data_IF_215549964663
#
_entry.id   IF_215549964663
#
_cell.length_a   1.000
_cell.length_b   1.000
_cell.length_c   1.000
_cell.angle_alpha   90.00
_cell.angle_beta   90.00
_cell.angle_gamma   90.00
#
_symmetry.space_group_name_H-M   'P 1'
#
loop_
_entity.id
_entity.type
_entity.pdbx_description
1 polymer ?
#
# COMPACT_ATOMS: atom_id res chain seq x y z
N UNK A 1 21.04 28.84 10.71
CA UNK A 1 19.62 28.14 10.64
C UNK A 1 19.95 26.55 10.79
N UNK A 2 19.38 25.88 12.18
CA UNK A 2 19.43 24.61 12.36
C UNK A 2 18.71 23.98 11.04
N UNK A 3 18.53 22.91 10.20
CA UNK A 3 18.10 22.14 9.59
C UNK A 3 18.25 20.81 9.61
N UNK A 4 16.69 20.28 9.26
CA UNK A 4 16.53 18.50 9.83
C UNK A 4 15.96 18.27 8.19
N UNK A 5 17.03 17.09 7.77
CA UNK A 5 16.14 16.34 6.27
C UNK A 5 15.27 15.10 6.76
N UNK A 6 14.37 15.21 6.57
CA UNK A 6 13.37 13.91 6.73
C UNK A 6 13.56 13.04 5.18
N UNK A 7 13.62 11.83 4.90
CA UNK A 7 13.83 10.81 3.90
C UNK A 7 12.88 9.80 4.05
N UNK A 8 11.40 10.03 3.60
CA UNK A 8 10.88 8.81 2.93
C UNK A 8 10.78 7.75 2.21
N UNK A 9 11.60 8.17 1.48
CA UNK A 9 11.89 6.92 0.61
C UNK A 9 13.10 7.62 -0.69
N UNK A 10 14.09 6.56 -0.02
CA UNK A 10 15.75 6.66 -0.05
C UNK A 10 15.77 6.49 -1.63
N UNK A 11 15.00 5.77 -2.13
CA UNK A 11 15.15 5.44 -4.01
C UNK A 11 14.72 6.70 -5.18
N UNK A 12 13.87 7.68 -4.67
CA UNK A 12 13.53 8.58 -5.13
C UNK A 12 14.44 9.84 -4.88
N UNK A 13 15.34 9.61 -5.54
CA UNK A 13 17.06 10.67 -5.11
C UNK A 13 16.35 11.87 -5.85
N UNK A 14 16.08 11.77 -6.90
CA UNK A 14 15.86 13.31 -8.01
C UNK A 14 17.03 13.69 -8.70
N UNK A 15 18.24 12.77 -9.05
CA UNK A 15 19.13 13.24 -9.34
C UNK A 15 19.11 13.13 -10.83
N UNK A 16 19.68 14.75 -11.66
CA UNK A 16 19.41 15.24 -12.55
C UNK A 16 20.85 16.14 -12.83
N UNK A 17 20.97 16.09 -14.67
CA UNK A 17 22.17 17.03 -14.93
C UNK A 17 22.60 17.99 -13.68
N UNK A 18 23.64 18.09 -13.56
CA UNK A 18 24.14 19.76 -13.58
C UNK A 18 23.99 20.45 -14.15
N UNK A 19 24.04 20.48 -15.72
CA UNK A 19 24.73 20.99 -16.80
C UNK A 19 24.43 20.91 -18.05
N UNK A 20 23.81 21.55 -19.39
CA UNK A 20 24.21 20.66 -20.62
C UNK A 20 22.74 20.32 -21.07
N UNK A 21 21.61 20.49 -20.20
CA UNK A 21 20.43 19.75 -20.77
C UNK A 21 18.99 20.66 -20.43
N UNK A 22 18.04 20.68 -20.97
CA UNK A 22 17.09 21.98 -20.25
C UNK A 22 16.29 21.19 -19.18
N UNK A 23 16.44 19.91 -18.21
CA UNK A 23 15.88 19.48 -17.56
C UNK A 23 17.37 19.55 -16.05
N UNK A 24 18.26 20.18 -16.41
CA UNK A 24 19.58 20.02 -15.67
C UNK A 24 19.78 21.50 -14.44
N UNK A 25 20.30 21.23 -13.87
CA UNK A 25 19.96 22.34 -12.32
C UNK A 25 20.62 23.93 -12.68
N UNK A 26 21.16 23.92 -13.81
CA UNK A 26 22.10 24.95 -14.18
C UNK A 26 20.96 25.86 -15.16
N UNK A 27 19.93 25.10 -15.69
CA UNK A 27 18.79 25.42 -16.45
C UNK A 27 17.60 26.40 -15.62
N UNK A 28 17.33 25.30 -14.71
CA UNK A 28 15.78 26.11 -13.77
C UNK A 28 16.75 26.80 -12.42
N UNK A 29 17.75 26.27 -12.36
CA UNK A 29 18.45 27.74 -11.59
C UNK A 29 19.52 28.47 -11.32
N UNK A 30 19.58 28.99 -12.50
CA UNK A 30 20.78 29.66 -12.93
C UNK A 30 21.18 30.53 -11.89
N UNK A 31 20.59 31.25 -10.94
CA UNK A 31 20.72 32.31 -10.00
C UNK A 31 21.72 31.57 -8.32
N UNK A 32 21.74 30.31 -8.56
CA UNK A 32 22.42 29.46 -7.71
C UNK A 32 23.64 28.86 -7.63
N UNK A 33 24.21 28.74 -9.56
CA UNK A 33 25.22 28.04 -9.83
C UNK A 33 26.32 29.20 -9.16
N UNK A 34 26.89 30.67 -9.08
CA UNK A 34 27.70 30.78 -8.53
C UNK A 34 28.09 30.49 -7.27
N UNK A 35 26.73 30.63 -6.39
CA UNK A 35 27.13 30.01 -5.27
C UNK A 35 27.39 28.66 -4.28
N UNK A 36 26.78 27.86 -5.56
CA UNK A 36 26.98 26.33 -5.24
C UNK A 36 28.44 25.69 -5.89
N UNK A 37 28.83 26.91 -6.29
CA UNK A 37 30.90 26.20 -6.73
C UNK A 37 31.49 25.53 -5.37
N UNK A 38 31.30 26.74 -4.17
CA UNK A 38 32.23 26.11 -3.07
C UNK A 38 31.88 25.19 -2.35
N UNK A 39 30.93 24.37 -2.57
CA UNK A 39 30.07 23.31 -1.70
C UNK A 39 29.74 21.90 -2.57
N UNK A 40 29.78 22.30 -4.02
CA UNK A 40 29.57 21.98 -5.22
C UNK A 40 30.53 20.66 -5.19
N UNK A 41 31.46 20.05 -5.07
CA UNK A 41 32.71 19.26 -5.58
C UNK A 41 32.50 18.06 -4.28
N UNK A 42 32.02 18.53 -3.09
CA UNK A 42 32.25 17.78 -1.77
C UNK A 42 30.53 17.67 -1.28
N UNK A 43 29.08 17.73 -1.89
CA UNK A 43 27.88 17.64 -1.12
C UNK A 43 26.63 17.62 -2.07
N UNK A 44 27.30 18.23 -3.99
CA UNK A 44 26.28 18.26 -4.55
C UNK A 44 26.27 17.29 -5.79
N UNK A 45 27.28 16.35 -6.43
CA UNK A 45 27.24 15.81 -6.99
C UNK A 45 27.25 13.70 -6.50
N UNK A 46 26.15 13.82 -7.60
CA UNK A 46 25.41 11.66 -6.95
C UNK A 46 27.34 11.27 -7.10
N UNK A 47 27.53 10.29 -6.03
CA UNK A 47 28.27 9.35 -6.13
C UNK A 47 28.54 8.46 -7.39
N UNK A 48 27.61 8.10 -8.10
CA UNK A 48 27.73 7.46 -9.15
C UNK A 48 27.62 7.77 -10.46
N UNK A 49 26.94 9.09 -10.35
CA UNK A 49 26.91 9.99 -11.66
C UNK A 49 27.65 11.34 -11.60
N UNK A 50 29.14 11.21 -12.05
CA UNK A 50 29.88 12.19 -11.47
C UNK A 50 29.04 13.68 -12.35
N UNK A 51 28.20 13.87 -13.24
CA UNK A 51 27.93 14.95 -13.93
C UNK A 51 26.32 15.24 -13.58
N UNK A 52 25.67 14.69 -12.89
CA UNK A 52 24.34 14.35 -12.28
C UNK A 52 24.39 15.23 -10.50
N UNK A 53 23.51 16.04 -10.42
CA UNK A 53 23.77 16.42 -8.96
C UNK A 53 22.42 15.38 -8.06
N UNK A 54 22.78 14.98 -7.21
CA UNK A 54 21.63 14.50 -5.94
C UNK A 54 21.48 14.93 -5.34
N UNK A 55 19.98 15.45 -4.89
CA UNK A 55 19.00 16.92 -4.26
C UNK A 55 18.89 16.10 -2.80
N UNK A 56 18.88 14.34 -2.86
CA UNK A 56 18.74 13.62 -1.59
C UNK A 56 20.20 13.55 -1.04
N UNK A 57 21.34 13.51 -1.36
CA UNK A 57 22.39 13.72 -1.05
C UNK A 57 23.02 15.31 -0.32
N UNK A 58 22.35 16.04 -1.10
CA UNK A 58 22.55 17.74 -0.86
C UNK A 58 21.81 17.58 1.09
N UNK A 59 20.98 17.22 1.03
CA UNK A 59 20.22 16.95 2.01
C UNK A 59 20.66 16.40 3.17
N UNK A 60 21.02 14.91 2.98
CA UNK A 60 22.00 14.45 3.74
C UNK A 60 23.08 14.82 4.41
N UNK A 61 24.01 15.65 3.39
CA UNK A 61 25.26 16.22 3.61
C UNK A 61 25.23 17.94 4.54
N UNK A 62 23.99 18.38 4.15
CA UNK A 62 24.30 19.81 4.20
C UNK A 62 23.24 19.67 5.37
N UNK A 63 22.02 19.08 5.68
CA UNK A 63 21.38 19.02 7.11
C UNK A 63 22.62 19.49 8.37
N UNK A 64 21.69 19.54 9.69
CA UNK A 64 22.04 19.20 10.76
C UNK A 64 22.13 17.91 11.24
N UNK A 65 20.60 17.59 10.87
CA UNK A 65 20.28 16.09 11.50
C UNK A 65 19.35 15.22 10.05
N UNK A 66 19.09 14.22 10.07
CA UNK A 66 18.83 13.30 9.09
C UNK A 66 17.76 12.52 9.92
N UNK A 67 16.50 12.86 9.45
CA UNK A 67 15.28 12.00 10.12
C UNK A 67 14.57 10.91 9.20
N UNK A 68 14.38 9.50 9.57
CA UNK A 68 13.77 8.65 8.45
C UNK A 68 12.30 8.08 9.48
N UNK A 69 11.84 7.64 8.70
CA UNK A 69 10.41 7.58 8.92
C UNK A 69 10.18 6.31 10.04
N UNK A 70 11.38 5.53 10.46
CA UNK A 70 11.58 4.78 11.32
C UNK A 70 12.58 4.01 12.10
N UNK A 71 12.69 3.67 12.96
CA UNK A 71 13.74 3.12 13.78
C UNK A 71 14.90 2.07 13.25
N UNK A 72 14.02 1.38 12.41
CA UNK A 72 15.04 0.43 11.62
C UNK A 72 15.17 0.83 10.25
N UNK A 73 14.52 1.66 9.63
CA UNK A 73 14.96 2.34 8.50
C UNK A 73 16.34 3.06 8.54
N UNK A 74 16.33 3.54 9.81
CA UNK A 74 17.47 4.79 9.83
C UNK A 74 18.76 3.48 9.93
N UNK A 75 18.65 2.41 10.57
CA UNK A 75 19.62 1.24 10.41
C UNK A 75 20.22 0.66 9.21
N UNK A 76 18.63 0.56 8.41
CA UNK A 76 19.26 -0.41 6.94
C UNK A 76 19.33 0.46 5.63
N UNK A 77 19.47 1.77 5.73
CA UNK A 77 20.21 2.77 4.66
C UNK A 77 21.40 3.25 4.89
N UNK A 78 22.18 2.82 6.30
CA UNK A 78 23.47 2.48 6.33
C UNK A 78 23.84 0.86 5.85
N UNK A 79 23.30 0.48 5.11
CA UNK A 79 23.72 -0.93 4.60
C UNK A 79 23.48 -0.67 2.91
N UNK A 80 24.17 -1.20 2.00
CA UNK A 80 24.80 -1.06 0.66
C UNK A 80 22.99 -1.94 0.43
N UNK A 81 22.38 -1.65 -1.04
CA UNK A 81 21.03 -2.27 -1.82
C UNK A 81 21.53 -3.99 -1.65
N UNK A 82 20.36 -4.64 -1.71
CA UNK A 82 21.04 -6.39 -2.23
C UNK A 82 19.46 -6.62 -2.88
N UNK A 83 19.31 -6.15 -4.45
CA UNK A 83 17.97 -6.44 -4.63
C UNK A 83 17.72 -7.94 -5.20
N UNK A 84 18.70 -8.55 -5.34
CA UNK A 84 18.73 -10.14 -5.63
C UNK A 84 18.13 -10.81 -4.07
N UNK A 85 18.19 -10.30 -3.25
CA UNK A 85 17.10 -10.55 -2.01
C UNK A 85 16.34 -9.85 -1.18
N UNK A 86 15.69 -8.76 -2.16
CA UNK A 86 15.12 -7.72 -1.93
C UNK A 86 15.24 -6.69 -0.95
N UNK A 87 16.52 -6.61 -0.30
CA UNK A 87 16.97 -5.86 0.65
C UNK A 87 17.38 -4.32 -0.07
N UNK A 88 16.29 -3.32 0.54
CA UNK A 88 16.70 -1.65 0.01
C UNK A 88 17.42 -1.02 0.87
N UNK A 89 18.70 -0.78 0.56
CA UNK A 89 19.74 -0.24 1.74
C UNK A 89 19.51 1.40 1.53
N UNK A 90 20.93 1.86 0.88
CA UNK A 90 21.90 3.11 1.32
C UNK A 90 21.23 4.00 -0.18
N UNK A 91 21.04 2.92 -1.35
CA UNK A 91 20.56 3.22 -2.51
C UNK A 91 22.07 4.23 -3.11
N UNK A 92 22.36 3.78 -2.80
CA UNK A 92 24.44 4.48 -3.03
C UNK A 92 24.75 5.73 -2.32
N UNK A 93 24.37 6.27 -1.36
CA UNK A 93 24.13 6.39 -0.32
C UNK A 93 24.57 6.25 1.24
N UNK A 94 24.69 5.09 1.08
CA UNK A 94 24.98 4.68 1.95
C UNK A 94 26.28 5.14 2.68
N UNK A 95 27.34 5.67 1.95
CA UNK A 95 28.62 6.25 2.63
C UNK A 95 28.23 7.51 3.97
N UNK A 96 27.93 8.55 2.66
CA UNK A 96 27.25 9.69 3.68
C UNK A 96 26.60 9.95 4.50
N UNK A 97 25.15 8.80 4.61
CA UNK A 97 24.52 8.35 5.78
C UNK A 97 25.60 7.94 6.66
N UNK A 98 26.39 6.95 6.30
CA UNK A 98 27.09 6.47 7.56
C UNK A 98 28.15 7.65 8.52
N UNK A 99 28.58 8.23 7.32
CA UNK A 99 29.50 9.55 8.30
C UNK A 99 28.39 10.26 8.81
N UNK A 100 27.36 10.36 8.83
CA UNK A 100 26.01 11.34 9.23
C UNK A 100 25.75 10.56 10.82
N UNK A 101 25.83 9.27 10.48
CA UNK A 101 25.05 8.51 11.74
C UNK A 101 26.06 8.58 12.70
N UNK A 102 27.52 8.27 12.46
CA UNK A 102 28.55 7.74 13.51
C UNK A 102 28.61 9.54 14.33
N UNK A 103 28.07 10.97 13.24
CA UNK A 103 28.23 11.85 14.46
C UNK A 103 26.46 11.76 15.02
N UNK A 104 26.26 11.48 15.41
CA UNK A 104 25.15 11.01 15.65
C UNK A 104 23.60 11.75 15.48
N UNK A 105 23.90 11.84 14.08
CA UNK A 105 22.98 12.84 13.67
C UNK A 105 21.71 11.86 12.69
N UNK A 106 21.59 10.74 12.72
CA UNK A 106 20.64 10.19 12.14
C UNK A 106 19.78 9.55 12.75
N UNK A 107 18.55 10.40 12.47
CA UNK A 107 17.32 9.50 13.79
C UNK A 107 16.24 9.03 13.19
N UNK A 108 16.21 7.78 13.45
CA UNK A 108 14.50 6.82 13.48
C UNK A 108 13.24 7.47 13.83
N UNK A 109 12.30 8.24 13.48
CA UNK A 109 11.19 8.63 14.27
C UNK A 109 9.84 8.18 13.33
N UNK A 110 9.16 6.88 14.25
CA UNK A 110 8.34 6.23 13.23
C UNK A 110 6.59 7.52 12.94
N UNK A 111 6.33 7.16 11.82
CA UNK A 111 5.23 8.34 11.67
C UNK A 111 3.98 8.09 12.83
N UNK A 112 3.60 9.27 13.03
CA UNK A 112 2.67 9.63 13.85
C UNK A 112 1.08 9.44 12.89
N UNK A 113 0.05 8.88 13.22
CA UNK A 113 -1.61 9.05 12.69
C UNK A 113 -1.66 10.16 13.74
N UNK A 114 -2.56 11.49 13.38
CA UNK A 114 -3.76 12.22 14.35
C UNK A 114 -4.76 11.39 14.78
N UNK A 115 -4.68 10.92 16.30
CA UNK A 115 -6.36 9.97 16.21
C UNK A 115 -7.31 10.79 17.24
N UNK A 116 -7.16 12.07 17.00
CA UNK A 116 -8.14 13.15 17.75
C UNK A 116 -9.67 12.92 17.37
N UNK A 117 -9.84 13.09 16.15
CA UNK A 117 -11.03 13.00 15.46
C UNK A 117 -11.43 11.52 14.87
N UNK A 118 -10.64 10.26 15.63
CA UNK A 118 -11.25 8.94 15.48
C UNK A 118 -12.29 8.94 16.50
N UNK A 119 -13.34 8.60 16.29
CA UNK A 119 -14.57 8.69 17.23
C UNK A 119 -13.33 7.98 18.51
N UNK A 120 -13.99 7.62 19.29
CA UNK A 120 -13.70 7.36 20.73
C UNK A 120 -13.76 5.76 20.44
N UNK A 121 -13.13 4.81 20.16
CA UNK A 121 -13.74 3.45 21.05
C UNK A 121 -14.53 3.47 22.18
N UNK A 122 -15.67 4.34 21.73
CA UNK A 122 -16.51 3.81 22.61
C UNK A 122 -17.34 2.65 21.89
N UNK A 123 -17.07 1.82 22.73
CA UNK A 123 -18.09 0.38 23.23
C UNK A 123 -19.14 0.54 22.10
N UNK A 124 -19.90 -0.24 20.94
CA UNK A 124 -20.66 -0.60 21.02
C UNK A 124 -21.32 0.62 19.82
N UNK A 125 -20.24 0.70 18.56
CA UNK A 125 -21.03 1.02 17.20
C UNK A 125 -21.54 0.14 16.35
N UNK A 126 -22.44 -0.28 16.24
CA UNK A 126 -23.01 -1.48 15.76
C UNK A 126 -22.54 -2.37 14.70
N UNK A 127 -21.79 -3.45 14.45
CA UNK A 127 -21.20 -4.46 13.36
C UNK A 127 -22.36 -4.02 12.16
N UNK A 128 -21.58 -2.90 11.03
CA UNK A 128 -22.65 -2.80 9.58
C UNK A 128 -23.19 -3.92 9.46
N UNK A 129 -24.22 -3.95 8.65
CA UNK A 129 -24.71 -4.92 8.02
C UNK A 129 -23.30 -5.20 6.25
N UNK A 130 -23.45 -6.22 6.21
CA UNK A 130 -22.38 -7.06 4.86
C UNK A 130 -23.22 -6.66 3.59
N UNK A 131 -24.70 -5.87 3.68
CA UNK A 131 -25.78 -6.09 2.90
C UNK A 131 -25.47 -4.09 2.26
N UNK A 132 -25.48 -3.45 3.63
CA UNK A 132 -24.98 -1.92 3.57
C UNK A 132 -23.71 -1.58 3.44
N UNK A 133 -22.63 -2.38 3.33
CA UNK A 133 -21.50 -2.81 2.91
C UNK A 133 -21.26 -2.53 1.30
N UNK A 134 -22.24 -3.91 1.27
CA UNK A 134 -22.51 -3.66 -0.27
C UNK A 134 -23.02 -2.67 -1.31
N UNK A 135 -23.81 -1.99 -0.55
CA UNK A 135 -24.63 -0.58 -1.02
C UNK A 135 -23.48 0.34 -1.08
N UNK A 136 -22.93 0.02 0.17
CA UNK A 136 -21.68 1.84 0.05
C UNK A 136 -20.57 1.23 -0.94
N UNK A 137 -20.48 0.33 -1.17
CA UNK A 137 -19.31 0.00 -2.52
C UNK A 137 -20.26 0.18 -3.91
N UNK A 138 -21.14 -0.56 -4.26
CA UNK A 138 -22.27 0.12 -5.03
C UNK A 138 -22.29 1.47 -5.47
N UNK A 139 -22.59 2.55 -4.37
CA UNK A 139 -22.84 3.87 -4.54
C UNK A 139 -21.68 4.03 -4.95
N UNK A 140 -20.21 3.76 -4.56
CA UNK A 140 -19.23 4.14 -4.81
C UNK A 140 -18.69 4.50 -6.38
N UNK A 141 -19.31 3.17 -7.30
CA UNK A 141 -18.94 2.47 -8.18
C UNK A 141 -19.79 3.44 -9.27
N UNK A 142 -20.87 3.38 -8.61
CA UNK A 142 -22.51 4.18 -9.80
C UNK A 142 -21.47 5.79 -9.73
N UNK A 143 -21.03 6.50 -8.37
CA UNK A 143 -20.26 8.24 -8.59
C UNK A 143 -19.22 7.89 -9.64
N UNK A 144 -18.28 7.41 -9.79
CA UNK A 144 -17.15 6.95 -10.48
C UNK A 144 -17.22 6.82 -11.70
N UNK A 145 -18.50 5.67 -12.30
CA UNK A 145 -19.26 5.70 -13.47
C UNK A 145 -20.16 6.93 -14.14
N UNK A 146 -20.69 7.95 -13.30
CA UNK A 146 -21.35 9.03 -13.93
C UNK A 146 -20.33 9.85 -13.75
N UNK A 147 -18.83 9.75 -13.96
CA UNK A 147 -18.01 11.05 -14.31
C UNK A 147 -17.21 10.63 -15.70
N UNK A 148 -17.52 9.25 -16.13
CA UNK A 148 -16.88 8.88 -17.50
C UNK A 148 -17.94 8.12 -18.86
N UNK A 149 -17.78 8.51 -19.83
CA UNK A 149 -18.65 8.05 -21.03
C UNK A 149 -18.20 6.44 -21.25
N UNK A 150 -18.08 6.08 -20.62
CA UNK A 150 -17.29 4.24 -20.75
C UNK A 150 -17.13 3.79 -19.59
N UNK A 151 -17.84 3.10 -18.89
CA UNK A 151 -17.73 1.54 -18.22
C UNK A 151 -16.63 0.82 -18.15
N UNK A 152 -15.79 0.77 -17.57
CA UNK A 152 -14.62 -0.25 -17.47
C UNK A 152 -14.91 -1.26 -16.77
N UNK A 153 -14.62 -3.04 -17.93
CA UNK A 153 -14.82 -4.10 -17.66
C UNK A 153 -14.82 -4.47 -16.13
N UNK A 154 -13.69 -3.56 -14.78
CA UNK A 154 -13.72 -4.33 -13.97
C UNK A 154 -15.14 -3.43 -13.34
N UNK A 155 -15.27 -2.62 -13.68
CA UNK A 155 -16.33 -1.73 -12.64
C UNK A 155 -17.50 -2.99 -12.82
N UNK A 156 -17.60 -3.33 -14.57
CA UNK A 156 -18.93 -4.23 -14.76
C UNK A 156 -19.13 -5.55 -13.68
N UNK A 157 -17.65 -5.80 -13.87
CA UNK A 157 -16.97 -6.91 -12.70
C UNK A 157 -17.66 -6.96 -11.14
N UNK A 158 -16.82 -5.81 -10.74
CA UNK A 158 -17.26 -5.67 -9.42
C UNK A 158 -18.79 -5.53 -9.20
N UNK A 159 -19.72 -4.67 -10.08
CA UNK A 159 -21.31 -4.61 -9.87
C UNK A 159 -21.64 -6.07 -10.25
N UNK A 160 -21.20 -6.88 -10.75
CA UNK A 160 -21.65 -8.07 -11.32
C UNK A 160 -21.74 -9.10 -9.65
N UNK A 161 -20.17 -9.05 -9.12
CA UNK A 161 -19.50 -9.75 -7.69
C UNK A 161 -20.81 -8.94 -6.78
N UNK A 162 -20.62 -7.65 -6.93
CA UNK A 162 -22.07 -7.34 -5.43
C UNK A 162 -23.26 -7.89 -5.39
N UNK A 163 -23.47 -7.85 -6.91
CA UNK A 163 -25.32 -8.40 -6.51
C UNK A 163 -25.28 -9.84 -6.36
N UNK A 164 -24.01 -10.56 -6.97
CA UNK A 164 -24.20 -12.23 -6.71
C UNK A 164 -24.03 -12.48 -5.09
N UNK A 165 -23.19 -11.37 -4.50
CA UNK A 165 -22.98 -11.20 -2.85
C UNK A 165 -24.32 -10.84 -2.11
N UNK A 166 -24.65 -9.92 -2.45
CA UNK A 166 -26.33 -9.72 -1.97
C UNK A 166 -27.01 -10.95 -2.01
N UNK A 167 -27.39 -11.69 -3.21
CA UNK A 167 -27.94 -12.17 -3.33
C UNK A 167 -27.91 -13.79 -2.65
N UNK A 168 -26.56 -14.11 -2.61
CA UNK A 168 -26.36 -15.22 -1.19
C UNK A 168 -26.26 -14.81 0.12
N UNK A 169 -26.51 -13.38 0.59
CA UNK A 169 -26.85 -13.00 1.89
C UNK A 169 -28.23 -13.26 2.38
N UNK A 170 -28.94 -12.76 1.15
CA UNK A 170 -30.57 -13.09 1.15
C UNK A 170 -30.55 -14.45 1.35
N UNK A 171 -30.47 -15.11 0.24
CA UNK A 171 -30.37 -17.05 0.47
C UNK A 171 -30.27 -17.39 1.71
N UNK A 172 -29.29 -17.17 2.35
CA UNK A 172 -28.56 -17.87 3.69
C UNK A 172 -30.18 -17.19 4.73
N UNK A 173 -30.35 -16.04 4.98
CA UNK A 173 -31.58 -16.33 5.60
C UNK A 173 -32.51 -16.77 5.64
N UNK A 174 -33.05 -17.18 4.61
CA UNK A 174 -34.20 -17.87 4.15
C UNK A 174 -34.06 -19.24 4.80
N UNK A 175 -32.95 -20.29 4.25
CA UNK A 175 -32.28 -21.33 4.92
C UNK A 175 -32.40 -21.34 6.43
N UNK A 176 -32.12 -20.42 7.28
CA UNK A 176 -32.05 -20.03 9.03
C UNK A 176 -33.50 -19.66 9.57
N UNK A 177 -34.63 -20.02 8.85
CA UNK A 177 -36.30 -19.22 9.24
C UNK A 177 -36.20 -20.61 10.51
N UNK A 178 -35.65 -21.63 11.31
CA UNK A 178 -36.40 -22.71 11.96
C UNK A 178 -35.79 -22.74 13.29
N UNK A 179 -35.03 -21.93 13.48
CA UNK A 179 -34.43 -21.92 15.28
C UNK A 179 -33.72 -21.05 15.48
N UNK A 180 -34.58 -20.01 16.62
CA UNK A 180 -33.48 -18.74 16.95
C UNK A 180 -33.91 -17.54 16.44
N UNK A 181 -34.85 -16.50 16.68
CA UNK A 181 -35.06 -15.50 16.54
C UNK A 181 -34.31 -14.42 17.40
N UNK A 182 -33.21 -14.33 17.44
CA UNK A 182 -32.56 -13.73 18.43
C UNK A 182 -31.10 -12.83 17.50
N UNK A 183 -31.19 -12.24 16.71
CA UNK A 183 -30.31 -11.31 16.20
C UNK A 183 -29.30 -11.86 14.97
N UNK A 184 -29.93 -12.35 14.28
CA UNK A 184 -28.98 -12.73 12.40
C UNK A 184 -29.01 -11.08 11.94
N UNK A 185 -27.27 -11.23 12.36
CA UNK A 185 -26.49 -9.87 11.97
C UNK A 185 -26.41 -10.33 10.39
N UNK A 186 -27.07 -9.63 9.31
CA UNK A 186 -26.53 -9.63 7.71
C UNK A 186 -25.01 -9.60 7.70
N UNK A 187 -24.13 -10.74 8.52
CA UNK A 187 -23.05 -10.79 8.32
C UNK A 187 -22.05 -11.39 7.68
N UNK A 188 -20.71 -11.64 6.57
CA UNK A 188 -20.01 -12.73 6.21
C UNK A 188 -19.47 -13.10 7.65
N UNK A 189 -19.35 -14.28 8.06
CA UNK A 189 -18.50 -15.08 8.74
C UNK A 189 -17.31 -14.51 9.14
N UNK A 190 -16.81 -14.35 7.16
CA UNK A 190 -15.13 -14.05 7.81
C UNK A 190 -14.99 -12.78 6.34
N UNK A 191 -14.60 -11.61 6.91
CA UNK A 191 -14.33 -10.73 6.09
C UNK A 191 -12.97 -10.48 6.04
N UNK A 192 -12.30 -10.62 4.94
CA UNK A 192 -10.67 -10.23 4.78
C UNK A 192 -10.60 -8.95 3.96
N UNK A 193 -10.02 -7.85 4.28
CA UNK A 193 -10.08 -6.63 3.47
C UNK A 193 -8.47 -6.13 3.34
N UNK A 194 -8.49 -5.36 1.87
CA UNK A 194 -7.24 -4.82 1.70
C UNK A 194 -7.56 -3.82 1.07
N UNK A 195 -6.92 -2.09 1.45
CA UNK A 195 -7.01 -1.06 0.86
C UNK A 195 -5.67 -0.29 0.86
N UNK A 196 -5.33 -0.11 -0.03
CA UNK A 196 -4.38 0.62 -0.74
C UNK A 196 -3.97 0.94 -2.24
N UNK A 197 -2.57 1.30 -2.77
CA UNK A 197 -2.62 2.04 -4.20
C UNK A 197 -1.94 0.78 -4.82
N UNK A 198 -2.53 0.18 -5.86
CA UNK A 198 -2.14 -0.58 -6.92
C UNK A 198 -0.86 -0.48 -7.70
N UNK A 199 0.38 -0.32 -6.63
CA UNK A 199 1.36 -0.49 -7.18
C UNK A 199 2.52 -1.49 -6.95
N UNK A 200 3.86 -2.09 -8.12
CA UNK A 200 4.67 -2.60 -7.59
C UNK A 200 5.01 -2.76 -5.91
N UNK A 201 5.19 -1.69 -5.53
CA UNK A 201 5.90 -1.80 -3.90
C UNK A 201 5.08 -2.47 -3.24
N UNK A 202 3.35 -2.25 -3.43
CA UNK A 202 2.48 -2.73 -2.30
C UNK A 202 1.58 -3.59 -3.05
N UNK A 203 1.47 -4.30 -3.98
CA UNK A 203 0.54 -5.27 -4.59
C UNK A 203 1.23 -6.51 -5.33
N UNK A 204 2.41 -6.75 -5.50
CA UNK A 204 3.49 -7.82 -6.58
C UNK A 204 3.28 -8.34 -5.69
N UNK A 205 3.70 -8.94 -4.84
CA UNK A 205 3.61 -10.42 -3.76
C UNK A 205 2.40 -10.91 -3.90
N UNK A 206 1.52 -10.27 -3.85
CA UNK A 206 0.22 -11.13 -4.07
C UNK A 206 -0.20 -11.46 -5.62
N UNK A 207 0.78 -10.87 -6.77
CA UNK A 207 0.60 -11.29 -8.21
C UNK A 207 1.67 -12.00 -8.13
N UNK A 208 2.58 -12.54 -7.72
CA UNK A 208 4.10 -13.39 -7.86
C UNK A 208 3.27 -15.02 -7.67
N UNK A 209 3.83 -15.82 -8.78
CA UNK A 209 3.33 -17.10 -8.40
C UNK A 209 3.78 -17.85 -7.34
N UNK A 210 3.14 -18.75 -6.74
CA UNK A 210 3.60 -19.55 -5.74
C UNK A 210 4.84 -20.41 -5.72
N UNK A 211 5.67 -21.04 -5.63
CA UNK A 211 6.60 -22.32 -5.82
C UNK A 211 5.91 -23.33 -6.02
N UNK A 212 6.35 -24.12 -6.55
CA UNK A 212 5.80 -25.19 -6.99
C UNK A 212 5.27 -26.49 -6.22
N UNK A 213 6.40 -26.40 -4.91
CA UNK A 213 6.65 -27.51 -3.59
C UNK A 213 6.00 -26.76 -2.82
N UNK A 214 5.46 -25.86 -3.17
CA UNK A 214 4.25 -24.90 -1.58
C UNK A 214 2.93 -26.31 -1.70
N UNK A 215 1.98 -26.58 -2.23
CA UNK A 215 0.98 -27.47 -2.70
C UNK A 215 0.84 -27.60 -3.96
N UNK A 216 0.28 -28.95 -4.11
CA UNK A 216 0.09 -29.30 -5.79
C UNK A 216 -0.90 -28.87 -6.52
N UNK A 217 -2.05 -28.18 -5.20
CA UNK A 217 -3.50 -27.50 -6.04
C UNK A 217 -3.40 -26.61 -6.00
N UNK A 218 -2.15 -25.89 -5.48
CA UNK A 218 -1.70 -24.38 -6.08
C UNK A 218 -0.15 -23.96 -7.02
N UNK A 219 0.04 -25.13 -7.38
CA UNK A 219 1.03 -24.94 -8.07
C UNK A 219 0.74 -24.18 -9.40
N UNK A 220 1.22 -23.01 -10.16
CA UNK A 220 0.76 -22.05 -11.58
C UNK A 220 -0.14 -21.32 -11.00
N UNK A 221 -0.57 -20.99 -9.80
CA UNK A 221 -1.32 -19.55 -9.09
C UNK A 221 -0.52 -18.70 -8.49
N UNK A 222 -0.75 -17.21 -8.79
CA UNK A 222 -0.22 -16.73 -7.86
C UNK A 222 -0.74 -16.52 -6.33
N UNK A 223 0.06 -15.77 -5.53
CA UNK A 223 0.17 -15.76 -4.23
C UNK A 223 -1.72 -15.59 -3.81
N UNK A 224 -2.01 -14.68 -4.95
CA UNK A 224 -3.68 -13.84 -3.93
C UNK A 224 -4.03 -14.75 -4.68
N UNK A 225 -4.57 -15.74 -5.67
CA UNK A 225 -5.27 -17.00 -6.26
C UNK A 225 -5.11 -17.98 -5.28
N UNK A 226 -3.98 -18.40 -4.06
CA UNK A 226 -3.55 -19.33 -3.46
C UNK A 226 -4.76 -18.97 -1.93
N UNK A 227 -4.64 -17.53 -2.09
CA UNK A 227 -5.09 -16.94 -1.13
C UNK A 227 -6.61 -17.21 -0.81
N UNK A 228 -7.16 -16.87 -2.33
CA UNK A 228 -8.65 -17.37 -2.30
C UNK A 228 -8.97 -18.96 -2.24
N UNK A 229 -8.01 -19.52 -2.51
CA UNK A 229 -8.25 -20.95 -2.87
C UNK A 229 -8.17 -21.26 -0.87
N UNK A 230 -7.47 -20.98 -0.45
CA UNK A 230 -7.36 -21.43 1.43
C UNK A 230 -8.66 -20.86 1.47
N UNK A 231 -9.00 -19.41 1.84
CA UNK A 231 -9.79 -18.82 2.21
C UNK A 231 -11.27 -19.67 1.62
N UNK A 232 -11.43 -19.99 0.61
CA UNK A 232 -12.71 -20.67 0.00
C UNK A 232 -12.80 -22.46 0.80
N UNK A 233 -11.40 -22.61 1.14
CA UNK A 233 -11.35 -23.87 2.03
C UNK A 233 -11.80 -24.26 3.19
N UNK A 234 -10.85 -22.42 4.01
CA UNK A 234 -11.09 -22.93 5.54
C UNK A 234 -12.39 -21.73 5.67
N UNK A 235 -13.19 -20.65 5.02
CA UNK A 235 -14.29 -19.82 5.02
C UNK A 235 -15.31 -20.16 3.78
N UNK A 236 -15.71 -20.98 3.76
CA UNK A 236 -16.61 -21.46 2.65
C UNK A 236 -17.48 -20.63 2.34
N UNK A 237 -18.02 -19.50 3.24
CA UNK A 237 -19.02 -18.02 3.37
C UNK A 237 -17.72 -16.99 3.09
N UNK A 238 -16.85 -17.10 3.93
CA UNK A 238 -15.30 -15.74 3.82
C UNK A 238 -15.24 -15.28 2.12
N UNK A 239 -15.30 -13.92 2.34
CA UNK A 239 -14.86 -13.08 1.03
C UNK A 239 -13.68 -12.54 1.36
N UNK A 240 -12.71 -11.86 0.42
CA UNK A 240 -12.06 -11.25 0.29
C UNK A 240 -12.51 -9.56 -0.38
N UNK A 241 -12.28 -9.13 0.30
CA UNK A 241 -12.58 -7.53 -0.37
C UNK A 241 -11.26 -6.37 -0.80
N UNK A 242 -10.97 -6.08 -2.17
CA UNK A 242 -9.72 -5.03 -2.29
C UNK A 242 -10.21 -3.81 -2.66
N UNK A 243 -9.99 -2.96 -2.01
CA UNK A 243 -10.30 -1.62 -2.63
C UNK A 243 -8.74 -0.72 -3.23
N UNK A 244 -8.75 -0.61 -4.37
CA UNK A 244 -7.55 0.32 -4.36
C UNK A 244 -7.54 0.60 -6.03
N UNK A 245 -6.59 1.61 -6.64
CA UNK A 245 -6.38 1.98 -7.77
C UNK A 245 -5.16 2.51 -7.73
N UNK A 246 -4.65 2.22 -8.61
CA UNK A 246 -2.99 2.43 -9.52
C UNK A 246 -2.76 2.10 -10.69
N UNK A 247 -1.60 1.65 -11.04
CA UNK A 247 -0.81 0.60 -12.08
C UNK A 247 -1.89 -0.33 -12.69
N UNK A 248 -2.53 0.35 -14.33
CA UNK A 248 -3.10 -0.37 -15.16
C UNK A 248 -3.25 -1.77 -15.80
N UNK A 249 -1.65 -2.11 -15.62
CA UNK A 249 -1.69 -3.52 -15.69
C UNK A 249 -1.90 -4.44 -14.63
N UNK A 250 -1.02 -3.92 -13.67
CA UNK A 250 -1.70 -4.79 -12.26
C UNK A 250 -3.26 -4.72 -12.10
N UNK A 251 -4.11 -3.55 -12.42
CA UNK A 251 -5.78 -3.87 -12.37
C UNK A 251 -6.13 -4.74 -13.15
N UNK A 252 -5.47 -4.79 -14.23
CA UNK A 252 -5.86 -5.84 -15.30
C UNK A 252 -5.38 -7.48 -14.46
N UNK A 253 -4.22 -7.80 -13.89
CA UNK A 253 -3.86 -8.95 -13.89
C UNK A 253 -4.94 -9.19 -12.12
N UNK A 254 -5.19 -8.32 -11.62
CA UNK A 254 -6.40 -8.42 -10.46
C UNK A 254 -7.42 -9.03 -11.11
N UNK A 255 -7.97 -8.02 -12.09
CA UNK A 255 -9.26 -8.04 -12.54
C UNK A 255 -10.07 -9.57 -13.08
N UNK A 256 -8.68 -9.83 -13.77
CA UNK A 256 -9.01 -11.65 -14.42
C UNK A 256 -8.91 -12.56 -13.21
N UNK A 257 -8.90 -12.57 -12.14
CA UNK A 257 -8.47 -13.19 -11.07
C UNK A 257 -10.14 -12.88 -10.51
N UNK A 258 -9.86 -11.42 -10.27
CA UNK A 258 -11.94 -11.00 -9.36
C UNK A 258 -13.03 -11.92 -10.49
N UNK A 259 -12.75 -11.82 -11.37
CA UNK A 259 -13.74 -12.65 -12.56
C UNK A 259 -13.91 -13.90 -11.81
N UNK A 260 -12.50 -14.29 -11.98
CA UNK A 260 -12.40 -16.29 -11.72
C UNK A 260 -13.10 -16.68 -9.96
N UNK A 261 -12.82 -15.87 -9.13
CA UNK A 261 -13.10 -16.38 -7.92
C UNK A 261 -14.57 -15.76 -7.28
N UNK A 262 -14.96 -16.56 -6.91
CA UNK A 262 -16.31 -15.99 -6.27
C UNK A 262 -16.48 -15.58 -5.06
N UNK A 263 -15.75 -15.86 -3.99
CA UNK A 263 -14.93 -15.22 -2.91
C UNK A 263 -14.31 -14.16 -3.19
N UNK A 264 -14.10 -13.27 -4.22
CA UNK A 264 -12.83 -11.99 -4.49
C UNK A 264 -13.95 -10.85 -4.77
N UNK A 265 -13.98 -9.92 -4.54
CA UNK A 265 -14.34 -8.49 -4.87
C UNK A 265 -13.38 -7.43 -5.07
N UNK A 266 -13.32 -7.04 -5.86
CA UNK A 266 -12.55 -6.36 -6.87
C UNK A 266 -12.79 -4.69 -6.60
N UNK A 267 -12.52 -3.95 -6.19
CA UNK A 267 -12.84 -2.19 -6.12
C UNK A 267 -11.95 -1.33 -7.05
N UNK A 268 -11.97 -1.25 -7.85
CA UNK A 268 -11.02 -0.17 -8.15
C UNK A 268 -10.74 1.05 -8.98
N UNK A 269 -10.75 1.84 -7.62
CA UNK A 269 -11.11 2.75 -7.13
C UNK A 269 -10.23 3.47 -5.46
N UNK A 270 -11.06 4.41 -5.13
CA UNK A 270 -10.94 5.18 -4.04
C UNK A 270 -11.94 5.72 -3.31
N UNK A 271 -12.77 5.42 -2.42
CA UNK A 271 -13.88 6.28 -1.89
C UNK A 271 -13.86 6.49 0.09
N UNK A 272 -13.37 7.22 0.37
CA UNK A 272 -12.99 7.23 2.01
C UNK A 272 -13.92 6.86 2.56
N UNK A 273 -15.19 6.93 2.42
CA UNK A 273 -16.12 6.11 3.23
C UNK A 273 -16.01 4.47 3.42
N UNK A 274 -16.09 3.99 2.46
CA UNK A 274 -15.69 2.53 2.09
C UNK A 274 -14.63 2.17 2.52
N UNK A 275 -13.78 2.74 2.47
CA UNK A 275 -12.16 2.26 2.42
C UNK A 275 -12.19 2.55 4.31
N UNK A 276 -12.85 3.41 5.47
CA UNK A 276 -13.43 3.67 7.06
C UNK A 276 -14.14 2.21 6.96
N UNK A 277 -14.83 2.40 6.08
CA UNK A 277 -15.86 0.79 6.64
C UNK A 277 -15.35 -0.21 6.55
N UNK A 278 -14.50 -0.32 5.40
CA UNK A 278 -13.68 -1.81 5.48
C UNK A 278 -12.37 -1.90 6.53
N UNK A 279 -11.39 -0.89 6.80
CA UNK A 279 -10.74 -0.57 7.80
C UNK A 279 -11.75 -1.23 9.58
N UNK A 280 -12.65 -0.80 9.81
CA UNK A 280 -13.65 -1.20 10.81
C UNK A 280 -14.34 -2.53 10.54
N UNK A 281 -14.79 -2.99 9.79
CA UNK A 281 -15.81 -3.91 9.27
C UNK A 281 -14.76 -5.60 9.32
N UNK A 282 -13.49 -5.28 8.48
CA UNK A 282 -12.64 -6.19 8.18
C UNK A 282 -12.26 -7.03 9.18
N UNK A 283 -12.46 -8.66 9.47
CA UNK A 283 -11.87 -9.46 10.26
C UNK A 283 -10.45 -9.75 10.52
N UNK A 284 -10.13 -9.69 9.24
CA UNK A 284 -8.60 -9.95 8.58
C UNK A 284 -8.16 -8.66 7.66
N UNK A 285 -7.11 -7.50 8.09
CA UNK A 285 -6.55 -6.50 7.05
C UNK A 285 -5.38 -7.23 6.49
N UNK A 286 -5.48 -7.17 4.91
CA UNK A 286 -4.43 -7.43 4.46
C UNK A 286 -3.75 -6.50 3.72
N UNK A 287 -1.95 -6.24 4.12
CA UNK A 287 -1.64 -5.08 3.62
C UNK A 287 -0.07 -5.53 3.03
N UNK A 288 -0.11 -6.26 1.68
CA UNK A 288 0.81 -6.76 1.15
C UNK A 288 1.93 -6.52 0.27
N UNK A 289 2.11 -5.42 1.16
CA UNK A 289 3.01 -4.31 0.46
C UNK A 289 4.84 -4.72 1.05
N UNK A 290 5.86 -4.79 -0.07
CA UNK A 290 6.86 -5.33 -0.41
C UNK A 290 8.17 -4.17 0.14
N UNK A 291 7.80 -2.98 0.34
CA UNK A 291 8.24 -1.67 0.74
C UNK A 291 7.38 -1.25 2.10
N UNK A 292 7.21 -2.23 3.34
CA UNK A 292 6.95 -1.44 4.60
C UNK A 292 8.42 -1.08 5.25
N UNK A 293 8.31 0.00 4.82
CA UNK A 293 9.91 0.45 6.24
C UNK A 293 9.76 0.05 7.70
N UNK A 294 8.84 -0.99 8.18
CA UNK A 294 8.70 -0.34 9.20
C UNK A 294 7.53 0.89 9.91
N UNK A 295 7.05 0.86 9.32
CA UNK A 295 6.04 2.16 9.72
C UNK A 295 4.79 1.81 10.99
N UNK A 296 4.67 0.73 10.39
CA UNK A 296 3.55 0.02 10.74
C UNK A 296 3.48 -1.51 11.13
N UNK A 297 3.23 -1.96 11.94
CA UNK A 297 3.76 -3.58 12.31
C UNK A 297 2.48 -4.31 10.98
N UNK A 298 3.09 -5.12 10.03
CA UNK A 298 1.96 -5.72 9.24
C UNK A 298 1.99 -6.71 10.44
N UNK A 299 -0.06 -7.04 10.71
CA UNK A 299 -0.37 -7.63 11.11
C UNK A 299 -1.52 -7.03 11.80
N UNK A 300 -2.26 -6.58 11.36
CA UNK A 300 -3.30 -5.79 12.53
C UNK A 300 -4.18 -7.29 12.74
N UNK A 301 -3.84 -7.85 13.39
CA UNK A 301 -4.80 -8.99 13.82
C UNK A 301 -5.66 -8.57 14.83
N UNK A 302 -7.05 -8.13 14.37
CA UNK A 302 -8.22 -8.10 15.44
C UNK A 302 -8.89 -9.11 15.19
N UNK A 303 -7.98 -9.81 16.73
CA UNK A 303 -8.37 -11.25 16.93
C UNK A 303 -9.56 -10.86 18.33
N UNK A 304 -10.59 -10.42 17.93
CA UNK A 304 -11.73 -10.55 18.49
C UNK A 304 -11.93 -12.18 18.88
N UNK A 305 -11.53 -12.71 19.26
CA UNK A 305 -11.50 -14.11 20.08
C UNK A 305 -12.04 -13.49 21.23
#
# INVERSE_FOLDING_TARGET
>A
MPCIFTIHNLALQGIRPYSGDESSFCHWFPQYVSTLLPIANTSVFDPRYTNCINPMRMGVVLSDKVHLVSTTYAEEVLKSSDYQKGFFGGEGLEADLKAKAEMGCVIGIINGCMYENMPKIESEQPKISSVDLLVDAENALLAWQAKTDVVSAVDSIALSRINQCKWQLIQQQHNQSSSDASTTNHCWPFLMTSVGRLTEQKVLILLQHLPDDVEPALSGKSVLEGLLIILARQQPQGIFILLGSGDKHIAKAVQSIAAKYSNFLFVNGYDETLSNTLYRQGDLFLMPSSFERKQWDGLLLNLNC
#
